data_IF_443149816659
#
_entry.id   IF_443149816659
#
_cell.length_a   1.000
_cell.length_b   1.000
_cell.length_c   1.000
_cell.angle_alpha   90.00
_cell.angle_beta   90.00
_cell.angle_gamma   90.00
#
_symmetry.space_group_name_H-M   'P 1'
#
loop_
_entity.id
_entity.type
_entity.pdbx_description
1 polymer ?
#
# COMPACT_ATOMS: atom_id res chain seq x y z
N UNK A 1 -29.57 54.91 7.13
CA UNK A 1 -28.85 53.97 7.90
C UNK A 1 -28.59 52.70 7.04
N UNK A 2 -27.18 52.48 6.94
CA UNK A 2 -26.95 51.60 5.36
C UNK A 2 -25.84 50.71 6.82
N UNK A 3 -26.74 49.53 6.93
CA UNK A 3 -26.02 48.59 7.58
C UNK A 3 -24.65 47.94 6.61
N UNK A 4 -23.36 47.90 6.99
CA UNK A 4 -22.07 47.81 6.21
C UNK A 4 -22.49 45.80 6.66
N UNK A 5 -22.50 44.91 5.43
CA UNK A 5 -22.25 43.58 5.63
C UNK A 5 -21.43 43.71 5.63
N UNK A 6 -20.71 42.63 6.81
CA UNK A 6 -19.09 42.47 6.75
C UNK A 6 -19.12 41.25 5.99
N UNK A 7 -18.29 41.83 4.83
CA UNK A 7 -17.56 41.07 4.15
C UNK A 7 -16.53 40.23 4.75
N UNK A 8 -16.57 38.62 4.39
CA UNK A 8 -15.61 38.18 3.90
C UNK A 8 -14.45 37.68 5.21
N UNK A 9 -15.25 36.70 6.21
CA UNK A 9 -14.15 35.81 6.51
C UNK A 9 -14.40 34.78 5.83
N UNK A 10 -14.53 34.33 4.82
CA UNK A 10 -14.35 33.71 3.53
C UNK A 10 -12.84 33.51 3.25
N UNK A 11 -12.26 32.77 3.81
CA UNK A 11 -10.91 31.99 2.92
C UNK A 11 -9.76 32.55 3.99
N UNK A 12 -9.54 32.67 5.30
CA UNK A 12 -8.33 32.54 5.59
C UNK A 12 -8.10 31.15 5.99
N UNK A 13 -7.88 30.70 4.54
CA UNK A 13 -7.17 29.15 4.46
C UNK A 13 -5.72 29.34 5.28
N UNK A 14 -6.25 28.56 6.12
CA UNK A 14 -4.45 28.66 7.36
C UNK A 14 -4.15 27.60 6.56
N UNK A 15 -2.66 28.41 6.21
CA UNK A 15 -1.46 27.86 5.62
C UNK A 15 -1.30 26.55 5.83
N UNK A 16 -1.50 25.50 4.42
CA UNK A 16 -1.48 24.21 5.03
C UNK A 16 0.58 24.02 5.44
N UNK A 17 0.62 24.12 6.30
CA UNK A 17 1.86 23.17 6.71
C UNK A 17 3.00 22.73 5.79
N UNK A 18 4.17 22.61 5.79
CA UNK A 18 4.62 22.92 4.68
C UNK A 18 5.07 20.76 4.75
N UNK A 19 5.43 20.35 5.50
CA UNK A 19 5.24 19.11 5.72
C UNK A 19 4.07 18.31 5.41
N UNK A 20 2.87 19.12 5.71
CA UNK A 20 1.58 18.14 5.16
C UNK A 20 1.71 18.27 3.55
N UNK A 21 1.93 19.43 3.21
CA UNK A 21 2.13 19.48 1.60
C UNK A 21 3.07 18.67 1.09
N UNK A 22 4.37 18.28 1.61
CA UNK A 22 5.27 17.67 1.26
C UNK A 22 4.89 15.97 1.39
N UNK A 23 4.26 15.66 2.08
CA UNK A 23 3.75 14.19 2.83
C UNK A 23 2.42 14.29 1.71
N UNK A 24 1.66 15.14 1.50
CA UNK A 24 0.44 14.71 0.47
C UNK A 24 0.77 14.79 -0.90
N UNK A 25 1.81 14.96 -1.56
CA UNK A 25 2.96 14.93 -2.65
C UNK A 25 3.54 13.79 -3.17
N UNK A 26 3.79 13.46 -2.14
CA UNK A 26 4.56 11.82 -1.94
C UNK A 26 3.95 10.72 -2.02
N UNK A 27 2.32 10.92 -1.25
CA UNK A 27 1.77 10.00 -1.32
C UNK A 27 0.58 10.19 -2.62
N UNK A 28 0.37 11.06 -3.33
CA UNK A 28 0.13 11.18 -4.55
C UNK A 28 0.56 10.86 -5.43
N UNK A 29 1.74 10.95 -5.48
CA UNK A 29 2.69 10.44 -6.80
C UNK A 29 2.52 8.90 -6.57
N UNK A 30 3.06 8.37 -5.28
CA UNK A 30 2.89 6.63 -5.01
C UNK A 30 1.63 6.62 -5.24
N UNK A 31 0.49 6.22 -4.94
CA UNK A 31 -0.72 6.32 -5.28
C UNK A 31 -0.68 6.31 -6.56
N UNK A 32 -0.76 7.15 -7.03
CA UNK A 32 -1.17 7.46 -8.72
C UNK A 32 -0.06 5.55 -9.48
N UNK A 33 1.69 6.14 -9.34
CA UNK A 33 2.15 4.79 -10.01
C UNK A 33 1.52 3.56 -9.54
N UNK A 34 1.52 3.43 -7.87
CA UNK A 34 0.88 1.94 -7.66
C UNK A 34 -0.36 1.58 -7.70
N UNK A 35 -1.45 2.41 -8.25
CA UNK A 35 -2.49 1.93 -8.62
C UNK A 35 -2.60 1.73 -10.71
N UNK A 36 -1.43 2.68 -10.97
CA UNK A 36 -1.36 2.44 -12.74
C UNK A 36 -0.39 0.73 -12.59
N UNK A 37 -0.03 0.63 -11.80
CA UNK A 37 1.15 -0.50 -11.98
C UNK A 37 0.23 -1.73 -11.47
N UNK A 38 -0.69 -1.61 -10.39
CA UNK A 38 -2.11 -2.98 -10.50
C UNK A 38 -3.13 -2.68 -10.93
N UNK A 39 -3.84 -1.51 -11.85
CA UNK A 39 -4.16 -1.41 -12.94
C UNK A 39 -4.01 -2.15 -14.28
N UNK A 40 -2.92 -1.80 -14.52
CA UNK A 40 -2.13 -2.65 -15.65
C UNK A 40 -1.93 -3.61 -15.69
N UNK A 41 -1.12 -4.65 -14.27
CA UNK A 41 -1.05 -5.91 -14.19
C UNK A 41 -2.85 -6.52 -14.21
N UNK A 42 -3.50 -6.12 -13.68
CA UNK A 42 -4.51 -6.96 -13.59
C UNK A 42 -5.25 -7.08 -15.27
N UNK A 43 -5.13 -5.75 -15.55
CA UNK A 43 -5.50 -5.61 -17.13
C UNK A 43 -5.12 -6.77 -18.18
N UNK A 44 -3.60 -6.72 -17.87
CA UNK A 44 -2.60 -7.80 -18.26
C UNK A 44 -3.23 -9.35 -18.31
N UNK A 45 -3.25 -9.49 -16.63
CA UNK A 45 -3.60 -11.15 -16.48
C UNK A 45 -5.13 -10.80 -16.62
N UNK A 46 -5.99 -10.23 -17.43
CA UNK A 46 -7.42 -10.54 -17.64
C UNK A 46 -7.39 -10.70 -19.11
N UNK A 47 -6.32 -9.90 -19.96
CA UNK A 47 -6.10 -9.77 -21.12
C UNK A 47 -5.53 -11.29 -22.07
N UNK A 48 -5.02 -12.44 -20.57
CA UNK A 48 -4.09 -13.39 -20.70
C UNK A 48 -2.68 -13.10 -21.73
N UNK A 49 -2.10 -12.16 -21.47
CA UNK A 49 -1.21 -11.95 -21.33
C UNK A 49 0.16 -12.29 -20.76
N UNK A 50 0.11 -12.58 -19.79
CA UNK A 50 0.25 -13.34 -18.73
C UNK A 50 0.35 -14.71 -18.28
N UNK A 51 0.85 -15.44 -17.92
CA UNK A 51 0.59 -17.03 -17.70
C UNK A 51 0.06 -16.97 -15.93
N UNK A 52 -1.43 -17.55 -16.35
CA UNK A 52 -1.93 -17.42 -14.81
C UNK A 52 -0.98 -18.79 -13.91
N UNK A 53 -1.12 -18.44 -12.81
CA UNK A 53 -0.32 -19.40 -11.88
C UNK A 53 -1.51 -20.15 -11.68
N UNK A 54 -2.70 -20.56 -11.60
CA UNK A 54 -3.71 -20.83 -11.49
C UNK A 54 -4.51 -20.57 -12.75
N UNK A 55 -5.14 -21.54 -12.95
CA UNK A 55 -6.07 -21.40 -14.51
C UNK A 55 -7.27 -21.43 -13.82
N UNK A 56 -8.36 -20.12 -14.91
CA UNK A 56 -9.39 -19.90 -14.05
C UNK A 56 -10.25 -21.13 -14.40
N UNK A 57 -10.45 -22.14 -15.09
CA UNK A 57 -10.98 -23.10 -15.45
C UNK A 57 -10.72 -24.49 -13.95
N UNK A 58 -10.12 -24.24 -13.37
CA UNK A 58 -9.57 -24.82 -11.91
C UNK A 58 -9.89 -24.01 -10.90
N UNK A 59 -10.10 -22.71 -10.66
CA UNK A 59 -9.93 -21.64 -9.71
C UNK A 59 -11.60 -22.80 -8.89
N UNK A 60 -12.41 -22.67 -9.57
CA UNK A 60 -13.94 -22.70 -9.04
C UNK A 60 -14.05 -24.04 -8.25
N UNK A 61 -12.95 -25.35 -8.71
CA UNK A 61 -12.58 -26.22 -8.09
C UNK A 61 -11.96 -26.60 -6.44
N UNK A 62 -10.73 -25.69 -7.06
CA UNK A 62 -9.90 -25.30 -5.84
C UNK A 62 -10.50 -24.56 -4.68
N UNK A 63 -11.13 -23.13 -4.94
CA UNK A 63 -11.87 -22.50 -3.53
C UNK A 63 -12.60 -22.85 -2.86
N UNK A 64 -12.87 -24.11 -2.84
CA UNK A 64 -13.70 -24.64 -1.42
C UNK A 64 -12.48 -25.45 -0.61
N UNK A 65 -11.51 -25.59 -1.02
CA UNK A 65 -10.06 -26.55 -0.53
C UNK A 65 -9.88 -25.38 0.98
N UNK A 66 -9.37 -26.39 1.99
CA UNK A 66 -8.50 -25.70 3.13
C UNK A 66 -7.34 -25.35 2.31
N UNK A 67 -6.92 -24.41 3.40
CA UNK A 67 -5.84 -23.55 2.67
C UNK A 67 -4.32 -24.74 2.56
N UNK A 68 -4.27 -25.36 3.52
CA UNK A 68 -3.30 -26.43 3.24
C UNK A 68 -3.48 -27.33 1.78
N UNK A 69 -4.44 -27.52 1.57
CA UNK A 69 -4.45 -28.18 0.27
C UNK A 69 -4.67 -28.08 -0.63
N UNK A 70 -4.97 -26.63 -1.04
CA UNK A 70 -5.07 -25.50 -1.66
C UNK A 70 -3.43 -25.03 -2.25
N UNK A 71 -2.47 -25.03 -1.81
CA UNK A 71 -1.56 -24.94 -1.43
C UNK A 71 -0.09 -26.30 -2.26
N UNK A 72 -0.99 -27.43 -1.70
CA UNK A 72 -0.46 -28.08 -2.20
C UNK A 72 -1.02 -28.65 -3.73
N UNK A 73 -2.23 -28.20 -3.55
CA UNK A 73 -2.86 -28.70 -5.01
C UNK A 73 -2.08 -27.76 -6.00
N UNK A 74 -1.82 -26.67 -5.70
CA UNK A 74 -1.27 -25.35 -6.85
C UNK A 74 0.03 -25.59 -6.56
N UNK A 75 1.26 -25.95 -6.01
CA UNK A 75 2.43 -25.86 -5.70
C UNK A 75 2.49 -24.31 -5.29
N UNK A 76 2.02 -23.50 -4.17
CA UNK A 76 1.60 -22.46 -3.86
C UNK A 76 2.76 -22.29 -2.57
N UNK A 77 3.42 -21.06 -3.05
CA UNK A 77 4.68 -20.63 -2.46
C UNK A 77 3.65 -19.55 -0.89
N UNK A 78 4.61 -19.54 0.34
CA UNK A 78 3.49 -18.58 1.47
C UNK A 78 5.35 -17.92 1.67
N UNK A 79 4.93 -16.72 2.54
CA UNK A 79 6.02 -15.38 2.71
C UNK A 79 5.93 -15.16 1.66
N UNK A 80 7.71 -14.89 1.64
CA UNK A 80 8.62 -13.94 0.43
C UNK A 80 8.66 -14.95 -1.05
N UNK A 81 7.85 -16.14 -1.11
CA UNK A 81 8.70 -16.62 -2.32
C UNK A 81 7.60 -16.33 -3.45
N UNK A 82 6.76 -15.71 -3.62
CA UNK A 82 5.82 -14.63 -4.45
C UNK A 82 6.67 -14.38 -5.46
N UNK A 83 7.80 -13.91 -4.92
CA UNK A 83 8.47 -13.00 -5.70
C UNK A 83 9.17 -13.57 -6.87
N UNK A 84 9.86 -14.85 -6.41
CA UNK A 84 9.95 -15.54 -7.24
C UNK A 84 9.25 -15.50 -8.49
N UNK A 85 7.94 -15.68 -8.20
CA UNK A 85 6.64 -16.50 -9.17
C UNK A 85 6.38 -14.70 -9.60
N UNK A 86 6.70 -13.41 -9.53
CA UNK A 86 6.19 -12.69 -10.32
C UNK A 86 6.24 -12.60 -11.52
N UNK A 87 6.52 -13.03 -12.47
CA UNK A 87 6.50 -13.80 -13.62
C UNK A 87 5.14 -14.12 -14.37
N UNK A 88 4.41 -14.64 -13.03
CA UNK A 88 2.99 -15.32 -13.20
C UNK A 88 1.85 -13.90 -13.05
N UNK A 89 0.68 -14.09 -13.99
CA UNK A 89 -0.11 -12.89 -13.83
C UNK A 89 -0.59 -12.62 -12.20
N UNK A 90 -0.97 -14.09 -11.40
CA UNK A 90 -1.75 -14.28 -10.43
C UNK A 90 -1.10 -13.17 -9.55
N UNK A 91 0.73 -13.18 -9.67
CA UNK A 91 1.49 -12.95 -8.33
C UNK A 91 2.28 -11.23 -8.98
N UNK A 92 1.62 -11.09 -10.17
CA UNK A 92 2.32 -9.58 -10.54
C UNK A 92 1.46 -8.40 -10.20
N UNK A 93 0.29 -8.62 -9.74
CA UNK A 93 -0.74 -7.88 -8.93
C UNK A 93 0.43 -7.58 -7.18
N UNK A 94 0.49 -8.65 -6.96
CA UNK A 94 1.53 -8.29 -5.32
C UNK A 94 2.60 -7.18 -5.84
N UNK A 95 3.05 -7.06 -6.76
CA UNK A 95 4.14 -5.56 -7.48
C UNK A 95 3.41 -4.23 -6.89
N UNK A 96 2.16 -3.93 -7.77
CA UNK A 96 1.34 -2.99 -6.98
C UNK A 96 1.04 -2.58 -5.44
N UNK A 97 0.55 -3.91 -5.46
CA UNK A 97 0.32 -4.18 -3.85
C UNK A 97 1.37 -3.63 -3.08
N UNK A 98 2.81 -4.23 -3.29
CA UNK A 98 3.76 -3.75 -2.50
C UNK A 98 4.47 -2.77 -2.51
N UNK A 99 4.45 -1.52 -3.79
CA UNK A 99 4.48 -0.84 -4.21
C UNK A 99 3.49 0.73 -3.28
N UNK A 100 2.07 0.10 -3.33
CA UNK A 100 1.04 0.98 -2.69
C UNK A 100 1.59 0.83 -1.19
N UNK A 101 2.22 0.02 -0.52
CA UNK A 101 2.45 -0.49 0.84
C UNK A 101 3.82 0.55 1.45
N UNK A 102 4.70 -0.16 0.45
CA UNK A 102 5.86 0.66 0.22
C UNK A 102 5.91 2.10 0.50
N UNK A 103 5.12 3.11 -0.51
CA UNK A 103 4.68 4.13 -0.45
C UNK A 103 4.89 5.29 1.34
N UNK A 104 4.00 4.61 2.37
CA UNK A 104 3.21 5.04 3.70
C UNK A 104 4.86 4.99 4.02
N UNK A 105 5.85 3.78 4.12
CA UNK A 105 6.78 3.68 4.99
C UNK A 105 7.94 5.01 4.28
N UNK A 106 7.70 5.54 2.76
CA UNK A 106 8.64 6.33 2.62
C UNK A 106 7.99 7.61 3.10
N UNK A 107 6.96 7.94 3.24
CA UNK A 107 6.04 8.69 3.30
C UNK A 107 6.63 9.33 5.17
N UNK A 108 6.57 7.77 5.34
CA UNK A 108 6.89 8.46 6.64
C UNK A 108 8.28 8.43 7.37
N UNK A 109 9.29 8.07 6.59
CA UNK A 109 10.79 8.70 6.64
C UNK A 109 10.82 9.80 5.92
N UNK A 110 10.21 10.26 5.14
CA UNK A 110 9.91 11.62 4.92
C UNK A 110 9.64 12.74 6.26
N UNK A 111 8.71 12.62 6.95
CA UNK A 111 8.33 13.49 7.51
C UNK A 111 8.65 13.39 9.17
N UNK A 112 8.86 11.66 9.11
CA UNK A 112 10.10 11.95 10.40
C UNK A 112 10.91 12.83 10.55
N UNK A 113 11.73 13.32 10.07
CA UNK A 113 12.93 14.39 10.54
C UNK A 113 12.29 15.71 10.63
N UNK A 114 11.06 16.07 9.99
CA UNK A 114 10.60 17.20 10.39
C UNK A 114 9.91 17.32 12.08
N UNK A 115 9.04 16.41 12.16
CA UNK A 115 8.67 15.93 13.57
C UNK A 115 10.00 15.96 14.83
N UNK A 116 10.90 15.13 14.43
CA UNK A 116 12.24 15.05 15.15
C UNK A 116 12.89 16.87 15.45
N UNK A 117 12.57 17.75 14.10
CA UNK A 117 13.34 18.87 14.45
C UNK A 117 12.08 19.93 15.17
N UNK A 118 11.02 19.44 15.17
CA UNK A 118 9.88 20.16 16.20
C UNK A 118 10.23 19.51 17.38
N UNK A 119 10.57 18.47 17.66
CA UNK A 119 10.93 17.75 19.00
C UNK A 119 9.23 17.89 19.60
N UNK A 120 8.75 17.34 18.64
CA UNK A 120 7.48 16.69 18.95
C UNK A 120 7.52 15.21 19.09
N UNK A 121 7.97 14.79 20.33
CA UNK A 121 8.38 13.18 20.67
C UNK A 121 7.36 12.43 20.11
N UNK A 122 5.80 12.42 20.44
CA UNK A 122 5.05 11.90 20.56
C UNK A 122 4.82 10.79 18.76
N UNK A 123 4.92 12.16 18.39
CA UNK A 123 4.35 11.97 17.03
C UNK A 123 5.63 11.23 16.45
N UNK A 124 7.35 11.45 16.93
CA UNK A 124 7.87 10.96 16.39
C UNK A 124 8.20 9.27 16.85
N UNK A 125 8.04 8.60 18.22
CA UNK A 125 7.23 7.71 18.73
C UNK A 125 6.23 6.71 17.54
N UNK A 126 5.51 7.57 17.49
CA UNK A 126 4.07 6.97 16.80
C UNK A 126 4.49 6.62 15.31
N UNK A 127 5.02 7.84 14.84
CA UNK A 127 5.73 7.04 13.43
C UNK A 127 6.54 5.88 13.63
N UNK A 128 7.63 6.05 14.12
CA UNK A 128 8.45 4.90 14.62
C UNK A 128 7.71 3.71 14.86
N UNK A 129 6.82 3.77 15.63
CA UNK A 129 6.18 2.25 16.11
C UNK A 129 4.94 1.76 14.53
N UNK A 130 4.47 2.79 13.99
CA UNK A 130 3.75 2.62 12.93
C UNK A 130 4.80 1.44 11.51
N UNK A 131 6.23 2.28 11.78
CA UNK A 131 7.15 1.67 11.10
C UNK A 131 7.83 0.03 10.94
N UNK A 132 7.52 0.12 12.01
CA UNK A 132 7.94 -1.27 12.71
C UNK A 132 6.95 -2.00 12.90
N UNK A 133 5.92 -1.85 13.25
CA UNK A 133 4.48 -2.63 12.82
C UNK A 133 3.92 -3.34 11.33
N UNK A 134 4.32 -2.68 10.45
CA UNK A 134 4.46 -3.02 9.23
C UNK A 134 5.86 -3.54 8.58
N UNK A 135 6.89 -3.37 9.00
CA UNK A 135 8.08 -4.59 8.51
C UNK A 135 7.58 -5.49 9.79
N UNK A 136 7.17 -5.50 10.99
CA UNK A 136 6.86 -6.59 11.44
C UNK A 136 5.97 -7.70 10.59
N UNK A 137 4.84 -7.02 9.68
CA UNK A 137 3.90 -7.54 9.52
C UNK A 137 3.96 -7.92 7.73
N UNK A 138 5.28 -7.22 7.43
CA UNK A 138 5.53 -7.80 6.13
C UNK A 138 7.05 -9.16 6.51
N UNK A 139 7.78 -8.99 7.36
CA UNK A 139 8.32 -9.65 7.27
C UNK A 139 7.59 -11.67 7.53
N UNK A 140 6.42 -11.37 7.55
CA UNK A 140 6.38 -12.58 7.39
C UNK A 140 6.62 -13.65 9.31
N UNK A 141 6.86 -13.21 10.00
CA UNK A 141 6.63 -13.64 11.07
C UNK A 141 5.37 -13.66 12.35
N UNK A 142 4.86 -13.04 11.71
CA UNK A 142 3.22 -12.81 12.35
C UNK A 142 2.36 -13.69 11.48
N UNK A 143 3.03 -14.72 10.23
CA UNK A 143 2.01 -15.75 10.02
C UNK A 143 1.22 -16.56 11.47
N UNK A 144 0.04 -16.40 11.68
CA UNK A 144 -0.53 -16.87 12.30
C UNK A 144 -0.44 -18.33 11.78
N UNK A 145 0.14 -19.43 12.49
CA UNK A 145 0.26 -20.86 12.73
C UNK A 145 -1.20 -21.08 12.99
N UNK A 146 -1.86 -21.42 12.03
CA UNK A 146 -3.25 -22.20 11.65
C UNK A 146 -2.78 -23.95 11.21
#
# INVERSE_FOLDING_TARGET
>A
MTQGRPSSEADAATPIPEEQALYAAWLDWGMRIGLTVLSASFAAYLMGLVDPHVRHEDLAKLWGLPLADYLKATNGHTGWEWVALMHKGDYLNFVGIVILSGITILCYLRVLPVFSRARDVVFVVIVILEILLILLAASGVLVAGH
#
